data_IF_967386234882
#
_entry.id   IF_967386234882
#
_cell.length_a   1.000
_cell.length_b   1.000
_cell.length_c   1.000
_cell.angle_alpha   90.00
_cell.angle_beta   90.00
_cell.angle_gamma   90.00
#
_symmetry.space_group_name_H-M   'P 1'
#
loop_
_entity.id
_entity.type
_entity.pdbx_description
1 polymer ?
#
# COMPACT_ATOMS: atom_id res chain seq x y z
N UNK A 1 13.91 -16.07 21.66
CA UNK A 1 12.72 -15.40 22.17
C UNK A 1 11.75 -14.80 20.85
N UNK A 2 10.29 -15.13 21.57
CA UNK A 2 9.21 -14.58 20.33
C UNK A 2 9.27 -13.17 20.63
N UNK A 3 9.39 -12.61 19.55
CA UNK A 3 9.23 -11.11 19.15
C UNK A 3 8.23 -10.59 19.67
N UNK A 4 8.04 -9.40 20.48
CA UNK A 4 6.71 -9.11 20.70
C UNK A 4 6.36 -7.16 20.46
N UNK A 5 5.11 -7.09 20.78
CA UNK A 5 4.79 -5.55 20.70
C UNK A 5 5.48 -4.82 21.47
N UNK A 6 5.88 -5.41 22.90
CA UNK A 6 6.50 -4.24 23.24
C UNK A 6 8.22 -3.84 22.83
N UNK A 7 8.34 -5.17 22.74
CA UNK A 7 9.96 -5.17 22.24
C UNK A 7 10.42 -4.21 21.18
N UNK A 8 9.49 -4.40 20.38
CA UNK A 8 9.12 -2.92 18.87
C UNK A 8 8.78 -1.67 19.78
N UNK A 9 7.71 -1.29 20.40
CA UNK A 9 6.93 0.10 20.98
C UNK A 9 7.32 0.44 21.91
N UNK A 10 8.24 -0.63 22.81
CA UNK A 10 8.52 0.05 24.22
C UNK A 10 8.90 0.91 24.27
N UNK A 11 9.93 1.57 25.44
CA UNK A 11 10.71 3.00 25.35
C UNK A 11 11.74 2.36 25.35
N UNK A 12 12.50 1.40 25.15
CA UNK A 12 13.68 0.32 25.16
C UNK A 12 13.36 -0.43 24.07
N UNK A 13 12.44 0.00 23.28
CA UNK A 13 12.23 -1.08 22.00
C UNK A 13 12.79 -0.80 20.85
N UNK A 14 12.75 -1.36 19.91
CA UNK A 14 13.62 -1.38 18.42
C UNK A 14 13.25 0.04 18.46
N UNK A 15 12.24 0.43 18.09
CA UNK A 15 11.79 1.40 17.38
C UNK A 15 12.57 3.06 18.07
N UNK A 16 12.42 2.87 19.81
CA UNK A 16 13.11 3.57 20.50
C UNK A 16 14.99 4.03 19.91
N UNK A 17 15.05 2.40 19.65
CA UNK A 17 16.75 2.55 19.19
C UNK A 17 17.29 3.35 18.30
N UNK A 18 16.21 3.45 17.10
CA UNK A 18 16.29 3.79 15.55
C UNK A 18 15.78 5.32 15.39
N UNK A 19 14.73 5.47 16.09
CA UNK A 19 13.94 7.20 15.71
C UNK A 19 14.57 8.19 17.08
N UNK A 20 15.31 8.70 17.07
CA UNK A 20 15.55 10.56 18.20
C UNK A 20 13.80 10.99 17.94
N UNK A 21 14.16 10.94 19.77
CA UNK A 21 12.80 11.83 20.25
C UNK A 21 11.35 10.93 20.25
N UNK A 22 11.73 9.31 19.93
CA UNK A 22 10.27 8.56 19.65
C UNK A 22 10.18 8.58 21.71
N UNK A 23 8.97 8.40 21.75
CA UNK A 23 8.40 8.61 23.03
C UNK A 23 7.83 7.53 23.14
N UNK A 24 7.28 6.58 24.59
CA UNK A 24 6.79 5.58 24.81
C UNK A 24 5.30 6.15 24.92
N UNK A 25 4.10 5.51 23.81
CA UNK A 25 2.88 6.37 24.67
C UNK A 25 1.88 5.12 25.10
N UNK A 26 1.18 4.97 26.15
CA UNK A 26 0.62 3.89 27.14
C UNK A 26 -0.92 3.43 25.93
N UNK A 27 -1.23 4.36 25.76
CA UNK A 27 -2.64 4.30 24.37
C UNK A 27 -1.99 2.98 23.39
N UNK A 28 -0.99 3.42 22.28
CA UNK A 28 -0.09 2.67 21.17
C UNK A 28 0.23 1.53 21.85
N UNK A 29 0.69 1.53 23.02
CA UNK A 29 0.80 -0.14 23.56
C UNK A 29 -0.84 -1.00 23.61
N UNK A 30 -1.40 0.04 24.13
CA UNK A 30 -2.71 -0.81 24.49
C UNK A 30 -3.46 -1.10 23.50
N UNK A 31 -3.19 -0.25 22.69
CA UNK A 31 -4.14 -0.60 21.21
C UNK A 31 -3.25 -1.68 20.41
N UNK A 32 -1.96 -1.81 20.70
CA UNK A 32 -1.06 -2.84 19.82
C UNK A 32 -1.04 -4.10 20.11
N UNK A 33 -1.35 -3.84 21.38
CA UNK A 33 -1.39 -5.44 22.31
C UNK A 33 -3.32 -5.63 22.13
N UNK A 34 -4.19 -5.13 22.49
CA UNK A 34 -5.42 -5.36 21.45
C UNK A 34 -5.39 -5.67 20.28
N UNK A 35 -5.08 -5.65 19.28
CA UNK A 35 -4.78 -5.87 17.84
C UNK A 35 -3.93 -7.33 18.06
N UNK A 36 -3.31 -6.97 18.91
CA UNK A 36 -2.36 -8.56 18.56
C UNK A 36 -3.33 -9.92 19.33
N UNK A 37 -3.49 -9.24 20.29
CA UNK A 37 -4.96 -10.63 21.23
C UNK A 37 -6.03 -10.65 20.15
N UNK A 38 -6.55 -10.08 19.56
CA UNK A 38 -7.31 -9.95 18.36
C UNK A 38 -7.44 -10.85 17.24
N UNK A 39 -6.42 -10.62 16.57
CA UNK A 39 -5.51 -11.44 15.49
C UNK A 39 -5.33 -12.72 16.07
N UNK A 40 -4.65 -12.82 17.09
CA UNK A 40 -4.56 -14.71 17.90
C UNK A 40 -5.84 -15.21 18.18
N UNK A 41 -6.58 -14.90 18.30
CA UNK A 41 -8.06 -15.16 19.01
C UNK A 41 -9.48 -15.03 18.23
N UNK A 42 -8.81 -14.68 16.27
CA UNK A 42 -9.70 -14.67 15.36
C UNK A 42 -11.16 -13.70 15.74
N UNK A 43 -10.91 -12.66 16.36
CA UNK A 43 -11.89 -11.89 16.80
C UNK A 43 -11.75 -10.30 16.05
N UNK A 44 -12.74 -9.64 16.59
CA UNK A 44 -12.82 -8.43 15.72
C UNK A 44 -13.11 -7.69 16.91
N UNK A 45 -12.11 -6.75 16.51
CA UNK A 45 -11.93 -5.38 17.45
C UNK A 45 -12.20 -3.98 17.02
N UNK A 46 -13.06 -3.48 17.89
CA UNK A 46 -13.35 -2.33 17.53
C UNK A 46 -12.18 -1.04 18.64
N UNK A 47 -11.58 -0.23 18.31
CA UNK A 47 -10.66 0.68 18.95
C UNK A 47 -10.90 2.54 18.45
N UNK A 48 -11.74 3.13 19.21
CA UNK A 48 -11.20 4.40 19.16
C UNK A 48 -9.79 5.09 19.26
N UNK A 49 -9.46 5.79 18.57
CA UNK A 49 -7.54 6.17 19.03
C UNK A 49 -8.15 7.74 18.21
N UNK A 50 -6.99 8.05 19.63
CA UNK A 50 -7.23 10.08 18.95
C UNK A 50 -6.17 10.46 18.29
N UNK A 51 -6.28 11.56 17.34
CA UNK A 51 -5.11 11.78 16.81
C UNK A 51 -3.67 11.79 17.63
N UNK A 52 -2.57 11.55 16.90
CA UNK A 52 -1.46 11.47 17.34
C UNK A 52 -0.53 10.34 18.46
N UNK A 53 -1.71 9.49 18.51
CA UNK A 53 -1.67 8.30 19.25
C UNK A 53 -0.70 7.34 18.65
N UNK A 54 -0.29 7.17 17.48
CA UNK A 54 0.89 6.61 16.74
C UNK A 54 -0.27 5.21 16.21
N UNK A 55 -1.65 5.17 16.21
CA UNK A 55 -2.31 4.53 15.48
C UNK A 55 -1.71 3.46 14.44
N UNK A 56 -0.82 4.08 13.51
CA UNK A 56 -0.20 3.61 12.45
C UNK A 56 0.87 2.14 12.93
N UNK A 57 1.43 2.49 13.60
CA UNK A 57 2.36 1.31 14.43
C UNK A 57 1.51 0.23 15.11
N UNK A 58 0.52 1.06 16.40
CA UNK A 58 -0.48 -0.35 16.81
C UNK A 58 -1.36 -1.06 15.83
N UNK A 59 -1.27 -1.03 15.16
CA UNK A 59 -2.08 -2.15 13.97
C UNK A 59 -0.88 -2.50 13.07
N UNK A 60 -0.12 -1.80 12.46
CA UNK A 60 1.10 -2.61 11.94
C UNK A 60 2.29 -3.43 12.89
N UNK A 61 2.23 -3.29 13.68
CA UNK A 61 3.70 -3.82 14.41
C UNK A 61 2.62 -5.54 14.56
N UNK A 62 2.10 -6.01 15.19
CA UNK A 62 0.96 -6.82 15.64
C UNK A 62 0.68 -7.43 14.34
N UNK A 63 0.56 -6.72 13.36
CA UNK A 63 0.31 -7.37 11.95
C UNK A 63 1.33 -8.60 11.65
N UNK A 64 2.71 -7.15 11.16
CA UNK A 64 4.01 -7.67 10.74
C UNK A 64 4.36 -9.06 11.54
N UNK A 65 4.27 -9.19 12.78
CA UNK A 65 4.76 -9.80 13.70
C UNK A 65 3.44 -11.43 13.49
N UNK A 66 2.33 -11.10 13.22
CA UNK A 66 1.52 -12.26 13.25
C UNK A 66 1.71 -12.85 11.84
N UNK A 67 1.70 -12.03 10.57
CA UNK A 67 2.02 -12.94 9.31
C UNK A 67 3.59 -13.18 9.32
N UNK A 68 4.81 -13.04 10.19
CA UNK A 68 5.81 -13.59 9.98
C UNK A 68 6.41 -14.36 11.08
N UNK A 69 4.99 -15.02 11.92
CA UNK A 69 5.10 -15.52 13.42
C UNK A 69 6.03 -17.27 12.99
N UNK A 70 5.17 -17.66 11.49
CA UNK A 70 5.91 -18.63 11.14
C UNK A 70 7.45 -19.23 10.51
N UNK A 71 8.05 -17.66 10.43
CA UNK A 71 9.59 -17.92 10.06
C UNK A 71 10.41 -18.32 11.02
N UNK A 72 9.62 -18.24 12.35
CA UNK A 72 10.25 -19.07 13.88
C UNK A 72 10.43 -20.24 13.61
N UNK A 73 9.59 -21.06 13.12
CA UNK A 73 9.38 -22.09 13.75
C UNK A 73 10.48 -23.01 12.35
N UNK A 74 10.99 -24.43 12.79
CA UNK A 74 11.59 -25.12 11.99
C UNK A 74 10.99 -25.42 10.98
N UNK A 75 11.68 -25.97 9.51
CA UNK A 75 10.45 -25.82 8.86
C UNK A 75 10.07 -27.65 8.35
N UNK A 76 10.16 -28.81 9.70
CA UNK A 76 9.60 -29.81 10.36
C UNK A 76 8.25 -29.90 11.03
N UNK A 77 8.33 -28.71 11.42
CA UNK A 77 6.47 -28.57 12.07
C UNK A 77 5.41 -27.55 11.30
N UNK A 78 5.97 -27.23 10.20
CA UNK A 78 4.71 -26.44 9.19
C UNK A 78 3.67 -27.33 9.24
N UNK A 79 4.15 -28.96 9.09
CA UNK A 79 2.88 -30.00 9.59
C UNK A 79 2.16 -29.69 10.93
N UNK A 80 2.41 -29.35 11.61
CA UNK A 80 1.65 -29.13 12.89
C UNK A 80 0.71 -28.37 13.29
N UNK A 81 0.86 -27.22 12.27
CA UNK A 81 0.09 -25.75 12.60
C UNK A 81 -1.51 -26.26 11.21
N UNK A 82 -1.20 -26.75 10.50
CA UNK A 82 -2.47 -27.38 9.99
C UNK A 82 -3.03 -25.77 9.05
N UNK A 83 -1.78 -24.88 8.31
CA UNK A 83 -1.93 -23.94 7.85
C UNK A 83 -1.28 -23.91 6.88
N UNK A 84 -2.22 -24.41 5.29
CA UNK A 84 -1.61 -24.75 3.86
C UNK A 84 -1.27 -23.36 3.46
N UNK A 85 -1.85 -22.36 3.74
CA UNK A 85 -1.34 -20.68 3.43
C UNK A 85 -0.51 -20.33 4.56
N UNK A 86 0.38 -19.13 4.27
CA UNK A 86 0.90 -17.98 5.10
C UNK A 86 -0.38 -17.35 5.53
N UNK A 87 -0.22 -16.50 6.30
CA UNK A 87 -1.30 -15.68 7.11
C UNK A 87 -0.68 -14.25 5.95
N UNK A 88 -2.29 -13.38 5.72
CA UNK A 88 -2.14 -12.31 4.79
C UNK A 88 -2.67 -11.05 5.61
N UNK A 89 -2.28 -10.07 5.81
CA UNK A 89 -2.77 -9.08 6.23
C UNK A 89 -3.31 -7.89 5.28
N UNK A 90 -4.80 -7.27 5.25
CA UNK A 90 -4.96 -6.40 4.22
C UNK A 90 -5.19 -5.15 5.41
N UNK A 91 -4.75 -3.90 5.23
CA UNK A 91 -4.52 -2.83 5.68
C UNK A 91 -5.58 -2.10 4.77
N UNK A 92 -7.06 -1.68 5.51
CA UNK A 92 -7.74 -0.46 4.64
C UNK A 92 -7.53 0.80 4.89
N UNK A 93 -7.41 2.04 4.33
CA UNK A 93 -7.31 2.89 5.11
C UNK A 93 -8.17 4.25 4.46
N UNK A 94 -8.72 5.57 5.23
CA UNK A 94 -10.03 5.82 4.06
C UNK A 94 -9.62 6.59 2.46
N UNK A 95 -8.05 7.43 2.57
CA UNK A 95 -7.55 8.05 1.20
C UNK A 95 -6.49 7.16 0.88
N UNK A 96 -5.60 7.67 -0.46
CA UNK A 96 -4.41 6.78 -1.09
C UNK A 96 -3.40 7.47 -0.20
N UNK A 97 -3.60 9.04 0.03
CA UNK A 97 -2.12 9.23 0.74
C UNK A 97 -1.97 8.96 2.24
N UNK A 98 -3.17 8.53 2.70
CA UNK A 98 -2.98 7.74 4.30
C UNK A 98 -2.31 6.61 3.59
N UNK A 99 -2.61 5.59 2.63
CA UNK A 99 -1.69 4.16 2.09
C UNK A 99 -0.45 4.88 1.73
N UNK A 100 -0.27 5.94 0.72
CA UNK A 100 1.11 6.17 0.76
C UNK A 100 1.93 6.43 1.55
N UNK A 101 1.74 7.06 2.59
CA UNK A 101 2.38 7.36 3.97
C UNK A 101 2.42 5.72 4.46
N UNK A 102 1.91 4.95 4.64
CA UNK A 102 2.20 4.04 5.27
C UNK A 102 3.34 3.26 3.98
N UNK A 103 3.59 3.04 3.14
CA UNK A 103 4.39 2.72 2.00
C UNK A 103 5.54 3.14 1.68
N UNK A 104 5.50 4.27 2.56
CA UNK A 104 6.47 5.53 2.12
C UNK A 104 7.60 5.70 3.29
N UNK A 105 6.83 5.66 4.49
CA UNK A 105 7.34 6.01 5.22
C UNK A 105 7.60 5.11 6.80
N UNK A 106 6.08 4.54 7.27
CA UNK A 106 6.15 4.00 8.15
C UNK A 106 6.16 2.40 7.79
N UNK A 107 6.06 2.05 7.15
CA UNK A 107 6.73 0.28 6.68
C UNK A 107 8.22 0.27 6.43
N UNK A 108 8.56 1.28 5.39
CA UNK A 108 9.84 1.18 5.53
C UNK A 108 10.98 1.21 6.67
N UNK A 109 10.36 2.62 8.03
CA UNK A 109 10.92 2.04 9.51
C UNK A 109 10.58 1.47 9.69
N UNK A 110 9.68 0.03 9.81
CA UNK A 110 9.25 -1.14 10.65
C UNK A 110 10.20 -2.12 10.27
N UNK A 111 10.71 -1.94 8.37
CA UNK A 111 11.46 -2.72 8.08
C UNK A 111 12.77 -3.26 8.35
N UNK A 112 13.04 -1.50 9.20
CA UNK A 112 14.38 -1.70 9.15
C UNK A 112 14.85 -1.81 10.41
N UNK A 113 13.70 -1.68 11.55
CA UNK A 113 13.81 -2.06 13.11
C UNK A 113 13.35 -3.86 13.42
N UNK A 114 12.43 -4.05 12.67
CA UNK A 114 11.45 -5.47 12.89
C UNK A 114 12.55 -6.73 12.31
N UNK A 115 13.50 -7.60 13.06
CA UNK A 115 14.11 -8.68 12.57
C UNK A 115 14.00 -9.29 12.04
N UNK A 116 13.01 -9.90 10.91
CA UNK A 116 12.21 -10.16 10.11
C UNK A 116 11.93 -9.53 8.73
N UNK A 117 11.69 -10.83 7.57
CA UNK A 117 11.39 -10.27 6.08
C UNK A 117 10.15 -10.89 6.25
N UNK A 118 9.57 -8.77 6.01
CA UNK A 118 8.28 -8.76 5.09
C UNK A 118 7.83 -8.03 4.25
N UNK A 119 6.84 -8.42 2.96
CA UNK A 119 6.73 -7.39 2.07
C UNK A 119 5.57 -6.96 2.04
N UNK A 120 5.20 -5.57 1.91
CA UNK A 120 3.93 -4.60 1.43
C UNK A 120 3.51 -4.50 0.14
N UNK A 121 2.67 -4.39 -0.22
CA UNK A 121 2.63 -3.81 -1.80
C UNK A 121 0.97 -2.70 -1.14
N UNK A 122 0.94 -1.75 -2.39
CA UNK A 122 -0.10 -0.91 -2.88
C UNK A 122 -0.72 -0.96 -3.58
N UNK A 123 -2.40 -1.42 -3.09
CA UNK A 123 -3.17 -1.77 -4.20
C UNK A 123 -4.50 -0.34 -4.17
N UNK A 124 -4.61 0.16 -5.50
CA UNK A 124 -5.55 1.21 -5.52
C UNK A 124 -6.19 0.80 -6.45
N UNK A 125 -7.80 1.40 -6.66
CA UNK A 125 -8.72 1.04 -7.29
C UNK A 125 -7.96 1.34 -8.91
N UNK A 126 -8.57 0.38 -10.10
CA UNK A 126 -7.91 0.33 -11.16
C UNK A 126 -7.65 1.89 -11.95
N UNK A 127 -8.91 2.32 -11.99
CA UNK A 127 -9.02 3.98 -12.35
C UNK A 127 -7.83 4.79 -12.03
N UNK A 128 -7.47 4.51 -11.19
CA UNK A 128 -6.37 5.33 -10.65
C UNK A 128 -4.59 4.81 -11.28
N UNK A 129 -4.82 3.71 -12.32
CA UNK A 129 -3.69 3.85 -13.24
C UNK A 129 -3.65 3.97 -14.59
N UNK A 130 -2.41 4.17 -15.00
CA UNK A 130 -2.72 5.02 -16.80
C UNK A 130 -3.12 3.47 -17.29
N UNK A 131 -3.89 3.79 -18.83
CA UNK A 131 -4.06 2.35 -19.40
C UNK A 131 -3.10 3.23 -21.04
N UNK A 132 -1.88 2.38 -21.18
CA UNK A 132 -0.98 2.59 -22.56
C UNK A 132 -1.70 2.53 -23.36
N UNK A 133 -3.19 1.38 -23.58
CA UNK A 133 -3.60 1.10 -24.19
C UNK A 133 -4.87 2.68 -25.02
N UNK A 134 -5.28 3.10 -24.06
CA UNK A 134 -6.28 4.27 -23.98
C UNK A 134 -5.41 5.36 -24.15
N UNK A 135 -4.26 5.65 -23.84
CA UNK A 135 -3.42 6.72 -23.96
C UNK A 135 -3.40 6.96 -25.41
N UNK A 136 -2.42 6.05 -25.94
CA UNK A 136 -2.05 5.70 -27.55
C UNK A 136 -3.86 6.51 -28.39
N UNK A 137 -4.44 5.79 -28.00
CA UNK A 137 -6.49 5.62 -28.92
C UNK A 137 -6.30 7.47 -28.05
N UNK A 138 -6.22 7.44 -27.37
CA UNK A 138 -6.86 9.12 -26.59
C UNK A 138 -5.52 10.25 -27.88
N UNK A 139 -4.39 9.81 -27.83
CA UNK A 139 -3.45 10.81 -28.56
C UNK A 139 -3.73 10.56 -30.18
N UNK A 140 -4.17 9.13 -30.44
CA UNK A 140 -4.43 9.35 -31.79
C UNK A 140 -5.70 10.00 -32.12
N UNK A 141 -6.44 10.43 -32.10
CA UNK A 141 -7.96 11.19 -31.67
C UNK A 141 -7.80 12.38 -31.25
N UNK A 142 -6.69 12.68 -30.59
CA UNK A 142 -7.09 13.90 -29.71
C UNK A 142 -7.57 15.06 -30.33
N UNK A 143 -7.52 15.33 -31.50
CA UNK A 143 -7.91 16.38 -32.21
C UNK A 143 -9.04 16.83 -32.21
N UNK A 144 -10.18 15.56 -32.34
CA UNK A 144 -11.65 15.28 -31.99
C UNK A 144 -12.10 14.97 -30.51
N UNK A 145 -11.27 14.80 -29.65
CA UNK A 145 -11.87 14.52 -28.04
C UNK A 145 -11.52 15.46 -27.37
N UNK A 146 -10.71 16.48 -27.50
CA UNK A 146 -10.42 17.50 -26.74
C UNK A 146 -10.93 18.84 -27.22
N UNK A 147 -11.62 19.79 -27.15
CA UNK A 147 -12.15 21.57 -27.51
C UNK A 147 -10.75 22.03 -27.15
N UNK A 148 -10.10 22.23 -25.99
CA UNK A 148 -9.27 23.01 -25.26
C UNK A 148 -7.77 23.11 -25.58
N UNK A 149 -7.22 23.65 -25.69
CA UNK A 149 -5.49 23.62 -25.73
C UNK A 149 -4.68 23.08 -24.32
N UNK A 150 -5.66 23.28 -22.90
CA UNK A 150 -4.93 22.61 -22.46
C UNK A 150 -5.49 21.22 -21.60
N UNK A 151 -6.24 20.72 -22.53
CA UNK A 151 -6.39 19.30 -22.33
C UNK A 151 -5.62 18.36 -23.42
N UNK A 152 -5.08 19.04 -24.56
CA UNK A 152 -4.51 18.57 -25.71
C UNK A 152 -2.68 18.68 -24.89
N UNK A 153 -3.08 19.61 -24.23
CA UNK A 153 -1.61 19.44 -23.91
C UNK A 153 -1.11 18.92 -23.02
N UNK A 154 -2.41 18.56 -21.61
CA UNK A 154 -2.00 17.31 -20.98
C UNK A 154 -2.03 16.35 -21.32
N UNK A 155 -3.04 15.79 -22.26
CA UNK A 155 -2.48 14.75 -23.45
C UNK A 155 -1.18 14.53 -23.82
N UNK A 156 -0.87 15.35 -24.44
CA UNK A 156 0.92 15.29 -24.79
C UNK A 156 1.34 14.79 -23.66
N UNK A 157 1.38 15.74 -21.87
CA UNK A 157 2.60 15.79 -20.86
C UNK A 157 2.24 13.86 -20.64
N UNK A 158 0.55 13.67 -20.40
CA UNK A 158 0.85 12.29 -20.07
C UNK A 158 1.62 11.38 -21.04
N UNK A 159 1.19 11.18 -22.27
CA UNK A 159 2.19 10.52 -22.93
C UNK A 159 3.15 10.39 -22.83
N UNK A 160 4.31 11.87 -22.59
CA UNK A 160 5.74 11.92 -22.12
C UNK A 160 5.86 11.34 -20.66
N UNK A 161 5.11 11.54 -20.08
CA UNK A 161 5.10 10.89 -18.90
C UNK A 161 4.87 9.44 -18.68
N UNK A 162 4.04 8.17 -18.98
CA UNK A 162 3.99 7.04 -19.41
C UNK A 162 5.20 6.45 -19.74
N UNK A 163 6.02 7.11 -20.09
CA UNK A 163 7.43 6.27 -20.72
C UNK A 163 8.30 6.38 -19.83
N UNK A 164 7.88 7.55 -18.45
CA UNK A 164 9.16 7.84 -17.64
C UNK A 164 8.83 7.13 -16.41
N UNK A 165 7.12 6.70 -15.66
CA UNK A 165 6.66 6.47 -14.76
C UNK A 165 6.93 5.07 -14.45
N UNK A 166 7.23 4.83 -13.52
CA UNK A 166 7.55 3.36 -12.74
C UNK A 166 6.18 2.24 -12.93
N UNK A 167 4.87 2.71 -12.25
CA UNK A 167 3.68 2.20 -12.13
C UNK A 167 2.91 2.62 -12.95
N UNK A 168 2.63 3.71 -12.86
CA UNK A 168 1.42 4.47 -13.96
C UNK A 168 0.55 5.05 -12.98
N UNK A 169 0.83 5.03 -11.79
CA UNK A 169 -0.07 5.52 -10.96
C UNK A 169 -0.38 7.05 -11.08
N UNK A 170 -1.95 7.54 -10.68
CA UNK A 170 -1.80 9.02 -10.77
C UNK A 170 -1.51 9.81 -9.67
N UNK A 171 -1.61 9.33 -8.75
CA UNK A 171 -0.64 10.17 -7.57
C UNK A 171 1.17 10.38 -7.74
N UNK A 172 1.26 9.69 -9.00
CA UNK A 172 3.12 9.96 -9.13
C UNK A 172 2.81 11.31 -10.08
N UNK A 173 1.88 11.96 -10.54
CA UNK A 173 1.61 12.91 -10.69
C UNK A 173 2.27 14.29 -10.33
N UNK A 174 2.91 14.84 -10.36
CA UNK A 174 3.08 16.35 -9.67
C UNK A 174 1.82 17.38 -9.86
N UNK A 175 1.21 17.22 -10.98
CA UNK A 175 -0.21 18.10 -10.72
C UNK A 175 -1.37 17.02 -10.55
N UNK A 176 -2.52 18.11 -10.84
CA UNK A 176 -4.09 17.06 -10.62
C UNK A 176 -4.35 17.29 -12.24
N UNK A 177 -4.63 15.99 -12.70
CA UNK A 177 -4.87 15.96 -14.34
C UNK A 177 -6.14 16.74 -14.51
N UNK A 178 -6.81 17.47 -15.44
CA UNK A 178 -8.20 17.86 -15.82
C UNK A 178 -8.99 16.14 -16.03
N UNK A 179 -9.89 15.99 -15.64
CA UNK A 179 -10.54 14.68 -15.15
C UNK A 179 -11.17 14.55 -16.62
N UNK A 180 -11.51 15.22 -17.88
CA UNK A 180 -11.85 14.71 -18.31
C UNK A 180 -10.96 13.84 -19.53
N UNK A 181 -9.59 14.51 -19.41
CA UNK A 181 -7.88 13.46 -19.96
C UNK A 181 -8.09 12.68 -19.20
N UNK A 182 -8.32 12.53 -17.96
CA UNK A 182 -7.59 11.26 -17.13
C UNK A 182 -9.07 10.60 -17.31
N UNK A 183 -9.92 10.74 -17.71
CA UNK A 183 -11.00 9.61 -17.78
C UNK A 183 -10.95 9.29 -19.17
N UNK A 184 -10.13 9.63 -20.19
CA UNK A 184 -10.17 9.05 -21.28
C UNK A 184 -8.42 8.31 -20.99
N UNK A 185 -8.18 8.14 -20.32
CA UNK A 185 -6.95 7.42 -20.71
C UNK A 185 -6.37 6.47 -19.44
N UNK A 186 -7.12 6.61 -18.16
CA UNK A 186 -7.20 5.92 -17.32
C UNK A 186 -7.83 4.58 -17.50
N UNK A 187 -6.83 3.49 -16.84
CA UNK A 187 -7.61 2.08 -16.74
C UNK A 187 -9.01 2.12 -16.12
N UNK A 188 -9.64 1.15 -17.24
CA UNK A 188 -11.25 1.28 -16.84
C UNK A 188 -11.40 -0.51 -17.11
N UNK A 189 -12.75 -1.24 -16.24
CA UNK A 189 -13.00 -2.36 -16.49
C UNK A 189 -14.02 -2.90 -17.32
N UNK A 190 -14.53 -1.84 -18.10
CA UNK A 190 -15.55 -2.39 -19.07
C UNK A 190 -14.79 -2.33 -20.33
N UNK A 191 -13.69 -1.52 -20.62
CA UNK A 191 -12.90 -1.44 -21.86
C UNK A 191 -11.69 -2.25 -21.34
N UNK A 192 -11.41 -2.87 -20.56
CA UNK A 192 -10.26 -3.84 -20.72
C UNK A 192 -10.37 -4.65 -21.48
N UNK A 193 -9.49 -5.06 -22.08
CA UNK A 193 -9.28 -6.80 -22.97
C UNK A 193 -8.18 -7.82 -22.06
N UNK A 194 -8.17 -7.27 -20.51
CA UNK A 194 -7.33 -8.08 -19.74
C UNK A 194 -6.15 -8.84 -20.82
N UNK A 195 -5.76 -10.58 -21.01
CA UNK A 195 -4.82 -10.84 -21.24
C UNK A 195 -4.68 -10.80 -22.75
N UNK A 196 -5.66 -10.40 -23.80
CA UNK A 196 -6.07 -10.11 -25.18
C UNK A 196 -5.57 -8.60 -25.03
N UNK A 197 -5.33 -7.93 -24.56
CA UNK A 197 -4.82 -6.76 -25.01
C UNK A 197 -3.15 -6.97 -25.14
N UNK A 198 -3.19 -5.66 -26.70
CA UNK A 198 -1.77 -5.77 -27.16
C UNK A 198 -0.97 -5.25 -26.19
N UNK A 199 -1.48 -4.45 -24.83
CA UNK A 199 -0.30 -3.88 -24.21
C UNK A 199 -0.53 -4.90 -22.69
N UNK A 200 -0.70 -5.90 -22.71
CA UNK A 200 -0.97 -6.69 -21.45
C UNK A 200 0.59 -6.88 -20.83
N UNK A 201 1.36 -7.52 -21.68
CA UNK A 201 2.75 -7.18 -21.10
C UNK A 201 3.65 -5.89 -20.31
N UNK A 202 2.96 -4.44 -20.63
CA UNK A 202 3.92 -3.45 -20.36
C UNK A 202 2.31 -2.55 -19.34
N UNK A 203 1.26 -3.54 -18.78
CA UNK A 203 0.30 -2.83 -18.39
C UNK A 203 0.50 -2.54 -17.01
N UNK A 204 0.38 -1.07 -16.72
CA UNK A 204 0.56 -0.88 -15.02
C UNK A 204 -0.34 -0.91 -14.22
N UNK A 205 -1.63 -1.93 -14.62
CA UNK A 205 -2.45 -2.55 -13.56
C UNK A 205 -2.25 -3.71 -13.23
N UNK A 206 -1.54 -4.59 -14.48
CA UNK A 206 -1.76 -5.66 -14.69
C UNK A 206 0.01 -6.42 -14.08
#
# INVERSE_FOLDING_TARGET
>A
MSLTVDDILGSHGRIAARLPGYEERPEQIQMARSVASAVANHQHLVVEAGTGVGKSFAYLVPSILAVTADESSPPDDAEAKGRERPLRVVISTHTISLQEQLLTKDLPLLNSVIPREFTAVLVKGRGNYLSRRRLMAAVERGGSLFSSEEEMRQLRTLDEWSRKTHDGSRSDLLYRPVQDVWEEVASDNSNCMGRKCPQHGACFYY
#
